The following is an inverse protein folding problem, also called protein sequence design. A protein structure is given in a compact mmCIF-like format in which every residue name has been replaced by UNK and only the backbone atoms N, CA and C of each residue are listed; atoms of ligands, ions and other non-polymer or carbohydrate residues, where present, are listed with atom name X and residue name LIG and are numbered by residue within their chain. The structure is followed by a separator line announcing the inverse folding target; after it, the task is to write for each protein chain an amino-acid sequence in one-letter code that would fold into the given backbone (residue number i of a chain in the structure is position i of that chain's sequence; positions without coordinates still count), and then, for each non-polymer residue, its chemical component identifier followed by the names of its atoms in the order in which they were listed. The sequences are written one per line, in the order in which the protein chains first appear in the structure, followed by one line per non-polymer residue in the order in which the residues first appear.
data_IF_906644753864
#
_entry.id   IF_906644753864
#
_cell.length_a   1.000
_cell.length_b   1.000
_cell.length_c   1.000
_cell.angle_alpha   90.00
_cell.angle_beta   90.00
_cell.angle_gamma   90.00
#
_symmetry.space_group_name_H-M   'P 1'
#
loop_
_entity.id
_entity.type
_entity.pdbx_description
1 polymer ?
#
# COMPACT_ATOMS: atom_id res chain seq x y z
N UNK A 1 48.52 15.79 -21.36
CA UNK A 1 47.91 16.18 -19.97
C UNK A 1 46.27 16.58 -19.85
N UNK A 2 45.40 15.61 -20.84
CA UNK A 2 44.09 15.86 -20.58
C UNK A 2 43.35 14.49 -19.79
N UNK A 3 43.98 13.61 -19.91
CA UNK A 3 42.90 12.08 -19.07
C UNK A 3 42.83 12.46 -17.77
N UNK A 4 43.46 13.53 -17.04
CA UNK A 4 43.21 13.47 -15.95
C UNK A 4 42.18 14.13 -15.29
N UNK A 5 41.43 15.03 -16.11
CA UNK A 5 40.23 15.73 -15.87
C UNK A 5 38.97 14.97 -16.64
N UNK A 6 38.72 14.48 -17.31
CA UNK A 6 37.44 13.64 -18.01
C UNK A 6 37.51 12.61 -16.99
N UNK A 7 38.50 11.40 -16.35
CA UNK A 7 38.18 10.64 -15.21
C UNK A 7 37.65 11.23 -13.89
N UNK A 8 37.86 12.27 -13.80
CA UNK A 8 36.96 12.67 -12.46
C UNK A 8 35.75 13.08 -12.97
N UNK A 9 35.32 14.04 -13.74
CA UNK A 9 33.76 14.14 -14.68
C UNK A 9 33.10 12.62 -14.86
N UNK A 10 33.65 11.55 -14.88
CA UNK A 10 32.99 9.94 -14.85
C UNK A 10 32.78 9.90 -13.74
N UNK A 11 33.54 9.92 -12.61
CA UNK A 11 33.51 9.69 -11.22
C UNK A 11 32.28 10.68 -10.99
N UNK A 12 32.69 11.49 -11.32
CA UNK A 12 31.59 12.60 -10.72
C UNK A 12 30.07 11.64 -11.25
N UNK A 13 29.95 11.91 -12.30
CA UNK A 13 28.39 11.50 -13.08
C UNK A 13 28.16 9.88 -12.39
N UNK A 14 28.84 8.99 -12.02
CA UNK A 14 28.49 8.07 -11.67
C UNK A 14 28.58 7.99 -9.99
N UNK A 15 28.73 8.64 -9.19
CA UNK A 15 28.39 9.05 -8.22
C UNK A 15 26.91 9.97 -7.89
N UNK A 16 26.91 10.86 -9.08
CA UNK A 16 25.39 11.61 -9.32
C UNK A 16 24.32 10.29 -9.76
N UNK A 17 24.38 9.30 -11.07
CA UNK A 17 23.86 8.15 -11.58
C UNK A 17 23.26 7.46 -10.18
N UNK A 18 24.41 6.66 -8.98
CA UNK A 18 23.99 6.22 -7.78
C UNK A 18 23.38 6.62 -7.18
N UNK A 19 23.40 8.23 -7.02
CA UNK A 19 22.65 8.42 -5.91
C UNK A 19 21.02 9.19 -6.41
N UNK A 20 21.03 8.54 -7.57
CA UNK A 20 19.44 9.04 -8.19
C UNK A 20 18.73 7.76 -8.18
N UNK A 21 19.59 6.41 -8.00
CA UNK A 21 18.81 5.06 -7.82
C UNK A 21 18.65 4.67 -6.57
N UNK A 22 19.20 5.36 -5.54
CA UNK A 22 18.98 5.09 -3.85
C UNK A 22 17.74 5.26 -3.79
N UNK A 23 16.86 4.23 -3.81
CA UNK A 23 15.40 4.29 -3.29
C UNK A 23 15.26 3.93 -1.52
N UNK A 24 14.72 5.25 -0.95
CA UNK A 24 14.98 5.31 0.20
C UNK A 24 13.48 4.65 0.83
N UNK A 25 13.68 3.36 1.44
CA UNK A 25 12.08 2.55 1.96
C UNK A 25 11.72 3.12 3.20
N UNK A 26 10.72 3.86 3.29
CA UNK A 26 10.26 4.27 4.54
C UNK A 26 8.90 3.18 5.50
N UNK A 27 9.82 2.77 6.50
CA UNK A 27 8.50 1.57 7.03
C UNK A 27 7.98 2.29 7.96
N UNK A 28 6.48 2.63 8.08
CA UNK A 28 5.61 2.34 9.45
C UNK A 28 6.29 1.64 10.26
N UNK A 29 6.30 2.33 11.80
CA UNK A 29 5.81 1.85 13.09
C UNK A 29 5.11 1.23 13.94
N UNK A 30 4.60 0.54 14.02
CA UNK A 30 3.11 -0.56 14.69
C UNK A 30 3.66 -1.68 15.59
N UNK A 31 3.58 -0.48 16.77
CA UNK A 31 3.28 -1.41 17.96
C UNK A 31 2.10 -1.49 18.77
N UNK A 32 1.53 -1.85 20.08
CA UNK A 32 0.75 -1.57 20.32
C UNK A 32 1.26 -1.40 22.30
N UNK A 33 0.03 -0.58 22.85
CA UNK A 33 0.18 -0.53 24.35
C UNK A 33 -1.19 -1.46 25.24
N UNK A 34 -0.79 -1.09 26.10
CA UNK A 34 -2.42 -1.78 26.93
C UNK A 34 -3.16 -1.93 26.75
N UNK A 35 -3.58 -0.62 25.92
CA UNK A 35 -5.13 -0.14 25.22
C UNK A 35 -5.75 0.56 24.10
N UNK A 36 -4.32 0.50 23.16
CA UNK A 36 -4.00 1.30 21.59
C UNK A 36 -3.66 0.77 20.93
N UNK A 37 -3.53 0.32 19.65
CA UNK A 37 -2.79 0.38 18.21
C UNK A 37 -2.01 1.57 18.86
N UNK A 38 -0.38 2.07 18.55
CA UNK A 38 0.90 2.76 18.09
C UNK A 38 1.13 2.26 16.95
N UNK A 39 0.91 3.37 16.05
CA UNK A 39 1.71 4.04 14.43
C UNK A 39 2.02 5.23 14.71
N UNK A 40 3.49 4.91 13.57
CA UNK A 40 4.10 6.38 13.78
C UNK A 40 4.18 7.19 15.37
N UNK A 41 4.45 6.13 16.49
CA UNK A 41 4.63 6.86 17.86
C UNK A 41 3.40 7.75 18.35
N UNK A 42 2.33 7.26 17.43
CA UNK A 42 0.74 7.68 17.76
C UNK A 42 -0.87 7.03 18.46
N UNK A 43 -0.83 6.55 19.19
CA UNK A 43 -1.62 5.72 19.96
C UNK A 43 -2.98 6.46 19.53
N UNK A 44 -3.71 5.36 18.89
CA UNK A 44 -4.84 4.96 18.16
C UNK A 44 -5.94 4.16 18.66
N UNK A 45 -7.05 4.02 18.56
CA UNK A 45 -8.46 3.34 18.60
C UNK A 45 -9.05 3.51 17.40
N UNK A 46 -8.96 2.35 16.45
CA UNK A 46 -8.88 2.30 15.00
C UNK A 46 -10.69 2.18 15.13
N UNK A 47 -11.87 2.48 14.35
CA UNK A 47 -12.42 2.11 14.04
C UNK A 47 -12.90 1.29 12.80
N UNK A 48 -13.00 0.25 12.33
CA UNK A 48 -13.44 -0.16 11.17
C UNK A 48 -14.54 -1.06 10.96
N UNK A 49 -14.83 -1.40 9.75
CA UNK A 49 -16.25 -2.02 8.74
C UNK A 49 -15.52 -2.80 7.87
N UNK A 50 -16.63 -4.20 7.41
CA UNK A 50 -16.02 -4.75 6.50
C UNK A 50 -16.44 -4.47 4.87
N UNK A 51 -15.75 -4.29 4.21
CA UNK A 51 -16.31 -4.40 2.55
C UNK A 51 -15.90 -5.57 1.69
N UNK A 52 -16.38 -6.79 1.44
CA UNK A 52 -16.38 -7.55 0.99
C UNK A 52 -15.96 -7.11 -0.48
N UNK A 53 -15.00 -7.10 -1.33
CA UNK A 53 -14.77 -6.32 -2.71
C UNK A 53 -15.80 -7.82 -3.24
N UNK A 54 -15.78 -9.07 -3.57
CA UNK A 54 -16.59 -9.67 -4.72
C UNK A 54 -18.05 -9.54 -4.46
N UNK A 55 -18.47 -8.90 -3.07
CA UNK A 55 -19.80 -8.72 -3.45
C UNK A 55 -20.17 -7.07 -3.72
N UNK A 56 -19.20 -6.23 -4.07
CA UNK A 56 -19.81 -5.05 -5.04
C UNK A 56 -18.96 -5.28 -6.18
N UNK A 57 -19.69 -4.41 -7.23
CA UNK A 57 -18.85 -4.40 -8.74
C UNK A 57 -17.58 -2.97 -8.44
N UNK A 58 -16.71 -2.78 -9.24
CA UNK A 58 -15.94 -2.49 -9.53
C UNK A 58 -16.25 -0.66 -9.34
N UNK A 59 -17.13 -0.39 -10.14
CA UNK A 59 -18.15 0.87 -10.60
C UNK A 59 -18.23 1.29 -8.87
N UNK A 60 -18.48 0.40 -8.17
CA UNK A 60 -19.10 1.04 -6.49
C UNK A 60 -17.88 0.94 -5.61
N UNK A 61 -16.88 0.40 -6.22
CA UNK A 61 -15.69 0.52 -4.71
C UNK A 61 -15.24 2.06 -4.49
N UNK A 62 -15.29 3.12 -5.66
CA UNK A 62 -15.17 4.00 -5.02
C UNK A 62 -16.16 4.85 -4.36
N UNK A 63 -17.33 5.28 -4.45
CA UNK A 63 -18.38 5.28 -3.49
C UNK A 63 -18.75 4.67 -2.43
N UNK A 64 -18.32 3.15 -2.38
CA UNK A 64 -18.34 2.66 -0.47
C UNK A 64 -17.19 3.02 -0.10
N UNK A 65 -15.92 3.38 -0.72
CA UNK A 65 -14.38 4.03 0.24
C UNK A 65 -14.88 4.94 0.76
N UNK A 66 -15.12 6.11 0.10
CA UNK A 66 -16.02 7.61 0.35
C UNK A 66 -16.78 7.93 1.19
N UNK A 67 -17.96 6.72 1.15
CA UNK A 67 -19.03 6.68 2.36
C UNK A 67 -18.29 6.13 3.31
N UNK A 68 -17.26 4.91 3.18
CA UNK A 68 -16.51 4.97 4.91
C UNK A 68 -15.55 6.09 5.58
N UNK A 69 -15.11 6.81 4.58
CA UNK A 69 -14.74 7.55 4.79
C UNK A 69 -15.26 9.06 5.33
N UNK A 70 -16.54 9.55 4.95
CA UNK A 70 -17.29 9.88 5.25
C UNK A 70 -18.20 9.45 6.67
N UNK A 71 -18.23 8.51 6.70
CA UNK A 71 -18.66 7.87 8.08
C UNK A 71 -17.59 8.08 9.65
N UNK A 72 -16.10 7.81 8.89
CA UNK A 72 -14.89 8.27 10.02
C UNK A 72 -14.67 6.94 10.06
N UNK A 73 -14.54 6.31 9.59
CA UNK A 73 -13.41 4.57 9.62
C UNK A 73 -12.23 4.98 9.25
N UNK A 74 -11.26 4.43 9.94
CA UNK A 74 -10.12 4.44 9.99
C UNK A 74 -9.45 3.02 9.08
N UNK A 75 -10.15 2.02 9.05
CA UNK A 75 -9.59 0.71 8.56
C UNK A 75 -10.87 0.31 7.60
N UNK A 76 -11.17 -0.65 6.36
CA UNK A 76 -11.64 -1.29 5.92
C UNK A 76 -10.98 -2.74 6.29
N UNK A 77 -11.78 -3.46 6.94
CA UNK A 77 -11.93 -4.94 6.53
C UNK A 77 -12.36 -5.96 5.24
N UNK A 78 -11.76 -6.79 4.42
CA UNK A 78 -12.00 -7.49 3.33
C UNK A 78 -11.48 -8.89 3.70
N UNK A 79 -12.16 -9.78 3.17
CA UNK A 79 -11.92 -11.17 2.48
C UNK A 79 -11.01 -11.60 1.70
N UNK A 80 -10.11 -12.53 1.99
CA UNK A 80 -9.44 -12.90 0.49
C UNK A 80 -10.28 -14.05 -0.12
N UNK A 81 -11.65 -14.19 -0.54
CA UNK A 81 -12.27 -15.56 -1.26
C UNK A 81 -11.30 -16.57 -2.03
N UNK A 82 -10.74 -17.23 -1.28
CA UNK A 82 -9.62 -18.42 -1.95
C UNK A 82 -10.14 -18.86 -2.90
N UNK A 83 -11.66 -19.76 -2.75
CA UNK A 83 -12.48 -20.16 -4.02
C UNK A 83 -12.45 -19.47 -5.29
N UNK A 84 -12.53 -18.05 -5.54
CA UNK A 84 -12.47 -17.27 -6.45
C UNK A 84 -11.32 -16.74 -6.85
N UNK A 85 -10.29 -16.94 -6.50
CA UNK A 85 -9.00 -17.25 -7.01
C UNK A 85 -8.20 -18.25 -7.09
N UNK A 86 -8.93 -19.92 -7.01
CA UNK A 86 -8.31 -20.96 -7.33
C UNK A 86 -9.43 -21.27 -7.82
N UNK A 87 -10.43 -21.62 -8.39
CA UNK A 87 -11.77 -22.09 -8.73
C UNK A 87 -11.45 -23.54 -9.33
N UNK A 88 -10.00 -24.28 -9.92
CA UNK A 88 -9.62 -24.80 -10.38
C UNK A 88 -8.09 -25.18 -9.42
N UNK A 89 -8.11 -26.82 -8.82
CA UNK A 89 -6.80 -26.53 -8.09
C UNK A 89 -5.63 -26.35 -8.54
N UNK A 90 -4.19 -25.67 -8.38
CA UNK A 90 -3.18 -25.18 -8.86
C UNK A 90 -3.20 -23.85 -9.68
N UNK A 91 -4.49 -23.45 -10.09
CA UNK A 91 -5.00 -22.04 -10.83
C UNK A 91 -5.25 -21.15 -10.35
N UNK A 92 -4.52 -20.22 -10.32
CA UNK A 92 -4.79 -18.86 -9.65
C UNK A 92 -4.96 -18.00 -10.73
N UNK A 93 -6.33 -17.32 -10.66
CA UNK A 93 -6.84 -16.88 -11.42
C UNK A 93 -6.01 -14.84 -10.71
N UNK A 94 -5.60 -14.10 -10.90
CA UNK A 94 -5.42 -13.03 -10.94
C UNK A 94 -6.71 -11.99 -11.30
N UNK A 95 -7.27 -11.33 -10.09
CA UNK A 95 -8.01 -11.19 -9.66
C UNK A 95 -8.06 -9.59 -9.16
N UNK A 96 -8.93 -8.72 -9.69
CA UNK A 96 -9.04 -7.31 -9.29
C UNK A 96 -8.28 -7.10 -8.16
N UNK A 97 -8.27 -7.42 -7.20
CA UNK A 97 -7.42 -7.49 -5.92
C UNK A 97 -6.36 -7.11 -6.05
N UNK A 98 -5.36 -7.64 -6.77
CA UNK A 98 -4.24 -7.59 -7.43
C UNK A 98 -3.81 -6.22 -7.96
N UNK A 99 -4.14 -5.69 -8.59
CA UNK A 99 -3.78 -4.53 -9.65
C UNK A 99 -5.19 -3.19 -9.15
N UNK A 100 -5.94 -2.96 -8.10
CA UNK A 100 -6.63 -2.10 -7.43
C UNK A 100 -6.53 -1.55 -5.92
N UNK A 101 -6.19 -2.98 -5.49
CA UNK A 101 -6.03 -2.18 -3.84
C UNK A 101 -4.74 -0.74 -3.64
N UNK A 102 -3.61 -1.95 -4.11
CA UNK A 102 -2.36 -1.77 -4.33
C UNK A 102 -2.34 0.21 -4.58
N UNK A 103 -3.36 0.91 -5.92
CA UNK A 103 -3.54 1.82 -6.33
C UNK A 103 -4.16 2.49 -5.55
N UNK A 104 -5.42 1.83 -5.24
CA UNK A 104 -6.19 2.73 -3.49
C UNK A 104 -5.44 2.52 -2.13
N UNK A 105 -4.72 1.91 -1.96
CA UNK A 105 -4.17 1.71 -0.54
C UNK A 105 -3.21 3.11 -0.56
N UNK A 106 -2.77 3.37 -1.42
CA UNK A 106 -1.09 3.94 -1.97
C UNK A 106 -1.99 5.57 -2.21
N UNK A 107 -2.80 5.68 -2.89
CA UNK A 107 -3.60 6.89 -3.16
C UNK A 107 -4.46 8.21 -2.38
N UNK A 108 -5.13 7.70 -1.02
CA UNK A 108 -5.37 8.18 -0.17
C UNK A 108 -5.18 7.66 1.31
N UNK A 109 -4.45 9.00 1.99
CA UNK A 109 -3.79 8.68 3.07
C UNK A 109 -4.52 8.26 4.47
N UNK A 110 -5.95 7.34 4.65
CA UNK A 110 -6.73 7.46 5.75
C UNK A 110 -7.47 6.30 6.27
N UNK A 111 -7.58 5.52 5.38
CA UNK A 111 -8.10 4.14 5.44
C UNK A 111 -7.00 3.17 5.10
N UNK A 112 -6.91 2.57 6.49
CA UNK A 112 -5.87 1.28 6.21
C UNK A 112 -6.92 -0.47 5.81
N UNK A 113 -5.64 -0.90 5.09
CA UNK A 113 -6.33 -2.55 5.32
C UNK A 113 -5.89 -3.56 5.93
N UNK A 114 -7.12 -4.09 6.18
CA UNK A 114 -7.40 -5.58 7.45
C UNK A 114 -7.58 -6.64 6.35
N UNK A 115 -6.72 -7.66 6.15
CA UNK A 115 -7.09 -9.13 5.59
C UNK A 115 -7.01 -10.27 5.96
#
# INVERSE_FOLDING_TARGET
MIMRGVSKLFIVMLLLVVMATVTVFVAVNVTYDHQTLVIDGKSRVLVSWSIHYPRSTLDMWHGLIQKAKCGGLDVIKTYVFYNLHEPVRNQIIGTCLNLELNSMTLKEEKIWLDL
#
